data_IF_241385567577
#
_entry.id   IF_241385567577
#
_cell.length_a   1.000
_cell.length_b   1.000
_cell.length_c   1.000
_cell.angle_alpha   90.00
_cell.angle_beta   90.00
_cell.angle_gamma   90.00
#
_symmetry.space_group_name_H-M   'P 1'
#
loop_
_entity.id
_entity.type
_entity.pdbx_description
1 polymer ?
#
# COMPACT_ATOMS: atom_id res chain seq x y z
N UNK A 1 -5.96 -18.36 -23.75
CA UNK A 1 -5.20 -16.56 -23.34
C UNK A 1 -5.00 -16.74 -21.59
N UNK A 2 -4.06 -15.41 -21.83
CA UNK A 2 -3.86 -15.50 -20.05
C UNK A 2 -4.73 -15.51 -18.99
N UNK A 3 -6.12 -14.82 -19.54
CA UNK A 3 -6.93 -15.00 -18.28
C UNK A 3 -7.34 -16.47 -18.09
N UNK A 4 -7.70 -17.36 -18.99
CA UNK A 4 -8.03 -18.70 -18.61
C UNK A 4 -6.96 -19.36 -17.63
N UNK A 5 -6.01 -19.37 -18.15
CA UNK A 5 -4.64 -19.78 -17.09
C UNK A 5 -4.68 -19.40 -15.68
N UNK A 6 -4.78 -17.94 -15.45
CA UNK A 6 -5.14 -17.23 -14.43
C UNK A 6 -6.27 -18.16 -13.26
N UNK A 7 -7.14 -18.42 -14.33
CA UNK A 7 -8.52 -18.63 -13.44
C UNK A 7 -8.58 -20.57 -13.59
N UNK A 8 -7.09 -21.48 -14.34
CA UNK A 8 -7.10 -22.91 -14.34
C UNK A 8 -8.41 -23.47 -14.93
N UNK A 9 -8.92 -21.93 -16.17
CA UNK A 9 -10.26 -22.72 -16.90
C UNK A 9 -9.88 -22.83 -18.07
N UNK A 10 -10.62 -23.72 -19.16
CA UNK A 10 -10.27 -23.86 -20.49
C UNK A 10 -10.85 -22.35 -21.32
N UNK A 11 -10.34 -21.99 -22.76
CA UNK A 11 -10.75 -20.54 -22.79
C UNK A 11 -12.05 -20.62 -23.58
N UNK A 12 -12.69 -21.62 -23.70
CA UNK A 12 -13.99 -21.34 -24.29
C UNK A 12 -14.91 -21.63 -22.89
N UNK A 13 -14.45 -21.65 -22.04
CA UNK A 13 -15.67 -21.72 -20.80
C UNK A 13 -15.21 -20.13 -20.30
N UNK A 14 -14.79 -19.38 -19.94
CA UNK A 14 -13.97 -18.10 -20.03
C UNK A 14 -14.71 -17.23 -21.02
N UNK A 15 -15.14 -17.68 -22.51
CA UNK A 15 -15.63 -17.14 -23.15
C UNK A 15 -17.09 -17.26 -23.34
N UNK A 16 -17.76 -18.40 -22.77
CA UNK A 16 -18.87 -18.87 -22.42
C UNK A 16 -19.31 -17.83 -21.24
N UNK A 17 -18.68 -17.68 -20.13
CA UNK A 17 -18.91 -16.84 -19.03
C UNK A 17 -19.21 -15.59 -19.64
N UNK A 18 -18.36 -14.76 -20.48
CA UNK A 18 -18.31 -13.44 -20.81
C UNK A 18 -19.24 -13.30 -21.71
N UNK A 19 -19.83 -13.93 -22.29
CA UNK A 19 -21.19 -13.91 -22.87
C UNK A 19 -22.42 -14.44 -22.25
N UNK A 20 -22.35 -15.56 -21.18
CA UNK A 20 -23.22 -14.72 -19.99
C UNK A 20 -23.50 -13.96 -18.95
N UNK A 21 -22.20 -13.07 -19.32
CA UNK A 21 -22.58 -11.98 -18.20
C UNK A 21 -21.82 -12.40 -16.65
N UNK A 22 -21.40 -13.42 -16.68
CA UNK A 22 -20.75 -13.54 -15.49
C UNK A 22 -19.54 -13.19 -15.04
N UNK A 23 -18.77 -12.96 -16.01
CA UNK A 23 -17.47 -11.91 -16.08
C UNK A 23 -17.57 -10.65 -17.14
N UNK A 24 -17.09 -9.60 -16.54
CA UNK A 24 -16.79 -8.46 -17.36
C UNK A 24 -15.64 -8.74 -18.61
N UNK A 25 -16.15 -7.95 -19.77
CA UNK A 25 -14.89 -8.05 -20.11
C UNK A 25 -15.08 -6.91 -21.16
N UNK A 26 -14.08 -6.17 -21.78
CA UNK A 26 -14.14 -5.28 -22.76
C UNK A 26 -13.38 -5.40 -24.04
N UNK A 27 -14.04 -5.43 -24.79
CA UNK A 27 -13.70 -5.27 -26.40
C UNK A 27 -12.85 -4.62 -26.89
N UNK A 28 -11.79 -5.06 -27.11
CA UNK A 28 -10.40 -4.11 -28.13
C UNK A 28 -10.20 -5.01 -29.62
N UNK A 29 -10.66 -3.93 -30.56
CA UNK A 29 -10.87 -5.04 -31.60
C UNK A 29 -11.55 -5.75 -31.64
N UNK A 30 -10.99 -7.52 -32.03
CA UNK A 30 -11.29 -8.62 -32.05
C UNK A 30 -11.02 -9.43 -30.89
N UNK A 31 -10.24 -9.01 -29.82
CA UNK A 31 -9.84 -9.50 -28.68
C UNK A 31 -10.82 -9.30 -27.87
N UNK A 32 -11.12 -10.06 -26.60
CA UNK A 32 -11.66 -10.04 -25.21
C UNK A 32 -10.81 -9.46 -24.31
N UNK A 33 -10.69 -8.37 -23.56
CA UNK A 33 -10.12 -8.17 -22.13
C UNK A 33 -10.62 -8.44 -20.81
N UNK A 34 -10.37 -8.94 -19.95
CA UNK A 34 -10.95 -9.35 -18.57
C UNK A 34 -9.71 -8.13 -17.52
N UNK A 35 -10.72 -7.49 -17.13
CA UNK A 35 -10.25 -6.67 -15.71
C UNK A 35 -9.70 -7.70 -15.13
N UNK A 36 -8.20 -7.69 -14.22
CA UNK A 36 -7.77 -8.23 -13.66
C UNK A 36 -8.65 -8.63 -11.95
N UNK A 37 -9.40 -7.37 -11.64
CA UNK A 37 -10.29 -7.62 -10.22
C UNK A 37 -11.08 -8.65 -10.40
N UNK A 38 -11.86 -8.53 -11.99
CA UNK A 38 -13.36 -9.34 -12.60
C UNK A 38 -12.78 -11.05 -12.30
N UNK A 39 -11.12 -11.50 -12.60
CA UNK A 39 -10.77 -12.02 -12.55
C UNK A 39 -10.65 -12.79 -10.95
N UNK A 40 -10.26 -12.24 -10.41
CA UNK A 40 -10.09 -12.57 -8.86
C UNK A 40 -11.11 -12.69 -8.00
N UNK A 41 -12.40 -11.76 -8.60
CA UNK A 41 -13.68 -12.32 -8.23
C UNK A 41 -14.25 -13.58 -8.16
N UNK A 42 -13.79 -14.07 -9.52
CA UNK A 42 -13.96 -15.29 -9.95
C UNK A 42 -13.06 -16.38 -9.29
N UNK A 43 -11.79 -16.08 -9.27
CA UNK A 43 -10.82 -17.11 -8.18
C UNK A 43 -11.15 -17.40 -7.19
N UNK A 44 -12.50 -17.20 -6.79
CA UNK A 44 -13.01 -16.98 -5.43
C UNK A 44 -12.06 -16.22 -4.21
N UNK A 45 -10.87 -15.08 -4.83
CA UNK A 45 -10.23 -14.28 -3.62
C UNK A 45 -11.51 -13.59 -3.31
N UNK A 46 -11.65 -13.74 -2.23
CA UNK A 46 -12.73 -12.74 -1.54
C UNK A 46 -12.45 -11.35 -2.02
N UNK A 47 -13.41 -10.30 -2.41
CA UNK A 47 -12.62 -9.39 -2.19
C UNK A 47 -12.41 -8.72 -0.59
N UNK A 48 -11.08 -8.02 -0.39
CA UNK A 48 -10.65 -8.17 1.04
C UNK A 48 -11.31 -7.23 1.42
N UNK A 49 -12.23 -7.81 2.55
CA UNK A 49 -13.14 -6.42 3.29
C UNK A 49 -12.28 -5.54 3.85
N UNK A 50 -12.72 -4.14 3.53
CA UNK A 50 -11.97 -2.95 3.87
C UNK A 50 -11.18 -3.21 5.23
N UNK A 51 -10.21 -3.57 5.70
CA UNK A 51 -9.76 -3.52 7.10
C UNK A 51 -9.22 -2.31 7.60
N UNK A 52 -9.92 -1.93 8.84
CA UNK A 52 -9.77 -0.78 9.46
C UNK A 52 -8.42 -0.69 10.18
N UNK A 53 -7.66 -1.80 10.12
CA UNK A 53 -5.92 -2.21 10.71
C UNK A 53 -4.91 -1.18 9.83
N UNK A 54 -3.97 -1.03 10.75
CA UNK A 54 -2.86 0.25 10.50
C UNK A 54 -1.88 -0.47 11.05
N UNK A 55 -0.71 -0.47 9.97
CA UNK A 55 0.88 -0.89 9.84
C UNK A 55 1.53 0.36 10.81
N UNK A 56 2.18 0.39 11.52
CA UNK A 56 3.20 1.75 11.64
C UNK A 56 4.45 1.16 10.96
N UNK A 57 4.84 2.53 10.38
CA UNK A 57 6.64 2.37 10.21
C UNK A 57 7.53 3.69 11.39
N UNK A 58 8.49 3.20 11.44
CA UNK A 58 9.30 3.96 12.67
C UNK A 58 10.97 3.91 11.77
N UNK A 59 11.52 4.80 11.63
CA UNK A 59 12.79 4.65 11.37
C UNK A 59 13.67 6.01 11.55
N UNK A 60 15.19 5.22 11.93
CA UNK A 60 16.41 6.05 12.48
C UNK A 60 17.26 6.22 11.60
N UNK A 61 17.77 7.04 11.66
CA UNK A 61 19.32 7.43 11.13
C UNK A 61 20.55 6.74 11.89
N UNK A 62 21.18 5.98 11.59
CA UNK A 62 22.36 5.25 12.43
C UNK A 62 23.15 5.84 12.84
N UNK A 63 23.70 7.82 12.16
CA UNK A 63 24.82 7.89 12.21
C UNK A 63 24.30 9.81 13.18
N UNK A 64 23.67 10.02 13.59
CA UNK A 64 23.28 11.52 14.33
C UNK A 64 22.26 11.17 15.51
N UNK A 65 22.72 12.13 17.28
CA UNK A 65 21.79 11.81 17.79
C UNK A 65 20.77 13.25 18.09
N UNK A 66 20.17 12.95 16.98
CA UNK A 66 18.43 14.05 17.05
C UNK A 66 17.41 12.68 17.15
N UNK A 67 16.75 13.63 17.83
CA UNK A 67 15.99 13.25 18.84
C UNK A 67 14.24 12.76 18.35
N UNK A 68 14.60 11.91 18.07
CA UNK A 68 13.10 10.87 17.68
C UNK A 68 13.28 9.50 17.90
N UNK A 69 13.73 8.50 19.16
CA UNK A 69 13.83 7.23 19.26
C UNK A 69 12.58 6.38 18.38
N UNK A 70 13.16 5.09 18.25
CA UNK A 70 12.32 4.42 17.56
C UNK A 70 10.92 4.33 18.78
N UNK A 71 11.07 4.21 20.07
CA UNK A 71 10.14 3.88 20.66
C UNK A 71 9.00 4.87 21.03
N UNK A 72 9.89 6.58 20.74
CA UNK A 72 8.97 7.70 21.02
C UNK A 72 8.42 7.98 19.41
N UNK A 73 8.86 7.40 18.54
CA UNK A 73 7.61 7.18 17.20
C UNK A 73 6.65 6.41 17.21
N UNK A 74 7.10 5.30 17.58
CA UNK A 74 6.54 4.08 17.76
C UNK A 74 5.72 4.65 19.01
N UNK A 75 5.54 5.48 20.13
CA UNK A 75 5.07 5.32 21.33
C UNK A 75 4.10 6.69 20.62
N UNK A 76 3.96 7.44 19.83
CA UNK A 76 3.09 8.38 18.78
C UNK A 76 1.66 8.27 18.37
N UNK A 77 2.69 6.86 17.49
CA UNK A 77 1.50 6.24 16.65
C UNK A 77 0.47 5.07 17.58
N UNK A 78 1.06 4.49 18.37
CA UNK A 78 0.14 3.90 19.05
C UNK A 78 -0.81 4.73 19.94
N UNK A 79 -0.78 5.93 20.32
CA UNK A 79 -1.32 6.93 21.46
C UNK A 79 -2.33 7.88 20.57
N UNK A 80 -2.12 7.83 18.91
CA UNK A 80 -3.06 8.19 17.98
C UNK A 80 -3.69 6.74 17.37
N UNK A 81 -2.97 5.55 17.19
CA UNK A 81 -4.24 4.87 16.08
C UNK A 81 -4.84 3.81 17.59
N UNK A 82 -4.00 3.61 18.84
CA UNK A 82 -4.44 2.49 19.75
C UNK A 82 -4.57 1.44 19.16
N UNK A 83 -5.78 0.78 19.33
CA UNK A 83 -5.99 -0.95 18.87
C UNK A 83 -6.44 -1.11 17.65
N UNK A 84 -6.15 0.26 16.67
CA UNK A 84 -6.17 -0.04 15.21
C UNK A 84 -4.72 -0.07 14.63
N UNK A 85 -3.74 0.27 15.60
CA UNK A 85 -2.02 0.09 15.19
C UNK A 85 -1.85 -1.50 15.54
N UNK A 86 -2.35 -2.68 14.75
CA UNK A 86 -1.94 -3.95 14.98
C UNK A 86 -0.22 -4.54 14.21
N UNK A 87 0.61 -3.54 14.05
CA UNK A 87 1.98 -3.72 14.02
C UNK A 87 2.16 -2.87 13.38
N UNK A 88 3.70 -3.18 13.81
CA UNK A 88 5.11 -1.71 13.60
C UNK A 88 6.64 -2.35 12.80
N UNK A 89 6.95 -2.05 11.64
CA UNK A 89 7.68 -2.48 11.41
C UNK A 89 8.61 -0.97 11.83
N UNK A 90 10.19 -1.69 12.08
CA UNK A 90 11.24 -0.88 12.47
C UNK A 90 12.46 -0.66 11.94
N UNK A 91 13.55 0.06 11.44
CA UNK A 91 14.90 0.00 10.64
C UNK A 91 15.56 1.26 11.06
N UNK A 92 17.00 0.91 11.40
CA UNK A 92 17.67 1.44 11.74
C UNK A 92 19.04 1.70 10.27
N UNK A 93 18.36 3.04 9.53
CA UNK A 93 19.06 3.07 8.32
C UNK A 93 18.85 4.39 7.83
N UNK A 94 19.78 5.30 7.05
CA UNK A 94 19.81 5.99 6.72
C UNK A 94 18.26 6.13 5.64
N UNK A 95 17.72 7.26 5.74
CA UNK A 95 17.03 7.28 4.57
C UNK A 95 17.12 7.32 2.87
N UNK A 96 18.12 7.09 2.89
CA UNK A 96 19.21 6.83 1.56
C UNK A 96 19.34 5.39 1.59
N UNK A 97 19.63 4.35 2.16
CA UNK A 97 19.63 3.51 1.81
C UNK A 97 18.44 3.06 1.57
N UNK A 98 18.70 1.48 0.67
CA UNK A 98 17.82 0.66 0.41
C UNK A 98 17.52 -0.46 0.67
N UNK A 99 18.39 -1.01 1.84
CA UNK A 99 18.36 -2.29 2.61
C UNK A 99 17.77 -1.82 3.62
N UNK A 100 16.34 -1.70 3.71
CA UNK A 100 15.54 -1.89 5.19
C UNK A 100 14.78 -3.14 5.00
N UNK A 101 14.97 -3.73 5.80
CA UNK A 101 14.76 -5.61 6.56
C UNK A 101 12.93 -5.00 7.01
N UNK A 102 12.81 -3.88 7.76
CA UNK A 102 11.67 -3.69 7.94
C UNK A 102 10.71 -3.39 7.61
N UNK A 103 11.12 -2.32 6.23
CA UNK A 103 10.21 -1.55 4.68
C UNK A 103 10.42 -2.75 4.09
N UNK A 104 10.90 -3.81 3.70
CA UNK A 104 10.53 -4.84 2.80
C UNK A 104 9.67 -5.51 3.30
N UNK A 105 9.53 -6.01 4.85
CA UNK A 105 8.28 -6.58 5.42
C UNK A 105 7.39 -6.14 5.44
N UNK A 106 7.17 -5.00 5.63
CA UNK A 106 5.71 -4.15 5.54
C UNK A 106 5.16 -3.96 4.23
N UNK A 107 6.50 -3.87 3.67
CA UNK A 107 5.85 -3.94 1.50
C UNK A 107 5.26 -5.39 1.29
N UNK A 108 6.10 -6.39 1.94
CA UNK A 108 5.06 -8.03 1.76
C UNK A 108 4.04 -8.06 2.28
N UNK A 109 3.97 -7.79 3.62
CA UNK A 109 3.02 -7.75 4.33
C UNK A 109 1.59 -6.88 3.83
N UNK A 110 1.61 -6.25 3.28
CA UNK A 110 0.58 -5.19 2.34
C UNK A 110 0.70 -5.59 1.30
N UNK A 111 0.73 -6.65 0.62
CA UNK A 111 0.64 -7.00 -0.32
C UNK A 111 0.09 -8.54 -0.42
N UNK A 112 -0.28 -8.65 0.78
CA UNK A 112 -1.40 -9.76 1.84
C UNK A 112 -2.41 -9.38 2.17
N UNK A 113 -2.66 -7.69 1.65
CA UNK A 113 -3.71 -7.32 2.42
C UNK A 113 -4.31 -7.09 3.88
N UNK A 114 -3.25 -7.14 5.25
CA UNK A 114 -3.56 -7.57 6.17
C UNK A 114 -3.86 -6.12 7.09
N UNK A 115 -3.50 -4.87 6.58
CA UNK A 115 -3.85 -4.06 6.63
C UNK A 115 -4.34 -3.04 5.54
N UNK A 116 -5.11 -1.64 5.79
CA UNK A 116 -5.07 -0.57 5.02
C UNK A 116 -4.63 0.71 4.62
N UNK A 117 -3.79 0.82 6.04
CA UNK A 117 -3.23 2.30 6.35
C UNK A 117 -1.70 1.79 6.54
N UNK A 118 -0.57 2.55 6.14
CA UNK A 118 0.61 2.75 6.79
C UNK A 118 0.72 4.32 7.03
N UNK A 119 0.93 4.09 8.74
CA UNK A 119 0.98 5.04 9.55
C UNK A 119 2.81 5.62 9.90
N UNK A 120 2.89 6.95 9.74
CA UNK A 120 4.41 7.35 9.77
C UNK A 120 4.16 8.48 10.37
N UNK A 121 5.27 8.75 11.43
CA UNK A 121 5.28 9.99 12.43
C UNK A 121 5.68 11.49 11.14
N UNK A 122 6.68 11.12 10.29
CA UNK A 122 6.70 12.53 8.74
C UNK A 122 7.16 11.06 8.15
N UNK A 123 6.86 11.80 6.52
CA UNK A 123 7.21 11.15 5.01
C UNK A 123 8.95 11.05 5.06
N UNK A 124 9.41 11.55 5.29
CA UNK A 124 11.22 11.50 5.28
C UNK A 124 11.42 10.27 5.78
N UNK A 125 10.39 9.43 7.48
CA UNK A 125 10.07 8.06 7.56
C UNK A 125 10.47 6.98 6.57
N UNK A 126 9.41 7.07 5.71
CA UNK A 126 9.59 6.21 4.50
C UNK A 126 10.56 5.76 3.66
N UNK A 127 11.45 7.74 3.28
CA UNK A 127 12.59 7.71 2.56
C UNK A 127 12.42 8.76 2.16
N UNK A 128 14.07 9.11 1.87
CA UNK A 128 14.23 10.96 1.75
C UNK A 128 13.90 11.59 0.60
N UNK A 129 13.77 10.38 -0.62
CA UNK A 129 13.71 10.55 -1.71
C UNK A 129 12.73 9.43 -2.16
N UNK A 130 12.05 9.76 -3.19
CA UNK A 130 10.89 8.65 -4.03
C UNK A 130 9.89 7.93 -2.78
N UNK A 131 9.51 9.16 -2.16
CA UNK A 131 8.45 8.51 -1.27
C UNK A 131 7.49 8.41 -1.85
N UNK A 132 6.88 9.32 -3.31
CA UNK A 132 5.78 9.01 -3.99
C UNK A 132 5.79 8.00 -4.74
N UNK A 133 6.84 7.02 -5.23
CA UNK A 133 6.92 5.92 -5.71
C UNK A 133 6.62 4.85 -4.47
N UNK A 134 6.97 4.73 -3.67
CA UNK A 134 6.24 3.92 -1.77
C UNK A 134 4.65 3.95 -1.82
N UNK A 135 4.53 5.12 -1.77
CA UNK A 135 2.73 5.32 -1.86
C UNK A 135 2.34 5.01 -3.05
N UNK A 136 2.64 5.55 -4.28
CA UNK A 136 2.30 4.94 -5.59
C UNK A 136 2.35 3.59 -5.17
N UNK A 137 3.27 2.52 -4.82
CA UNK A 137 3.49 0.86 -4.68
C UNK A 137 2.44 0.59 -3.49
N UNK A 138 2.16 0.71 -2.31
CA UNK A 138 1.38 0.95 -1.48
C UNK A 138 -0.20 0.72 -1.89
N UNK A 139 -0.28 1.86 -2.63
CA UNK A 139 -1.75 1.84 -3.69
C UNK A 139 -2.19 0.86 -4.20
N UNK A 140 -1.30 0.42 -4.92
CA UNK A 140 -1.43 -0.75 -6.13
C UNK A 140 -1.97 -1.92 -5.26
N UNK A 141 -1.40 -2.32 -3.54
CA UNK A 141 -2.16 -2.91 -2.87
C UNK A 141 -3.30 -2.36 -1.72
N UNK A 142 -4.04 -1.46 -2.46
CA UNK A 142 -5.11 -1.32 -1.40
C UNK A 142 -4.69 -0.51 -0.04
N UNK A 143 -3.09 0.13 -0.06
CA UNK A 143 -3.11 0.71 1.47
C UNK A 143 -2.54 2.11 1.22
N UNK A 144 -3.07 3.04 2.06
CA UNK A 144 -2.91 4.09 1.48
C UNK A 144 -1.62 4.97 2.80
N UNK A 145 -1.16 6.02 2.89
CA UNK A 145 -0.04 6.09 3.77
C UNK A 145 -1.13 7.47 4.22
N UNK A 146 -0.49 7.02 5.82
CA UNK A 146 -0.65 8.18 6.80
C UNK A 146 0.27 8.97 7.60
N UNK A 147 0.35 10.59 7.25
CA UNK A 147 1.90 11.37 8.28
C UNK A 147 0.97 11.68 9.41
N UNK A 148 0.85 11.81 10.00
CA UNK A 148 1.02 12.43 11.30
C UNK A 148 1.48 13.49 11.09
N UNK A 149 2.69 14.33 10.97
CA UNK A 149 2.86 15.19 10.70
C UNK A 149 4.00 15.95 9.30
N UNK A 150 2.30 16.21 8.45
CA UNK A 150 2.65 16.24 7.50
C UNK A 150 4.04 17.61 7.81
N UNK A 151 4.85 18.07 6.36
CA UNK A 151 5.42 19.46 6.44
C UNK A 151 4.36 20.23 6.09
N UNK A 152 4.28 21.16 6.69
CA UNK A 152 3.65 22.16 6.67
C UNK A 152 3.78 22.83 5.42
N UNK A 153 2.75 22.82 4.44
CA UNK A 153 3.38 24.10 3.19
C UNK A 153 3.81 25.33 3.39
N UNK A 154 4.75 25.50 2.91
CA UNK A 154 5.74 26.60 2.98
C UNK A 154 4.85 27.32 2.73
N UNK A 155 4.38 28.76 3.24
CA UNK A 155 3.55 29.53 3.34
C UNK A 155 3.69 30.11 1.47
N UNK A 156 2.30 29.83 0.81
CA UNK A 156 1.72 30.79 -0.04
C UNK A 156 0.79 31.55 0.75
N UNK A 157 1.07 32.67 1.53
CA UNK A 157 -0.21 33.77 1.18
C UNK A 157 -1.34 33.50 -0.21
N UNK A 158 -2.50 33.17 -0.11
CA UNK A 158 -3.53 33.14 -1.46
C UNK A 158 -3.28 34.99 -1.58
N UNK A 159 -2.34 35.36 -2.54
CA UNK A 159 -3.00 36.70 -2.99
C UNK A 159 -3.98 36.42 -3.89
N UNK A 160 -5.10 37.25 -2.99
CA UNK A 160 -6.59 37.50 -4.12
C UNK A 160 -5.60 38.54 -4.90
N UNK A 161 -5.71 39.09 -6.05
CA UNK A 161 -5.91 39.35 -7.42
C UNK A 161 -7.62 38.75 -8.19
#
# INVERSE_FOLDING_TARGET
GVAAKRLGLHPTTLRGWANDGKVECIWVGRERRFPVDALDRLSGTPPVEPTTAVAGYVRVSGTTGQESSLAGQEAELREMFGDRLTKVYKDKASGLRERRPGLNRLLRDAESHCFSVVAVTHSDRLARFGVSWLEALLDKSGVAVEVLHPKGSTGGVPELL
#
